data_IF_934559316657
#
_entry.id   IF_934559316657
#
_cell.length_a   1.000
_cell.length_b   1.000
_cell.length_c   1.000
_cell.angle_alpha   90.00
_cell.angle_beta   90.00
_cell.angle_gamma   90.00
#
_symmetry.space_group_name_H-M   'P 1'
#
loop_
_entity.id
_entity.type
_entity.pdbx_description
1 polymer ?
#
# COMPACT_ATOMS: atom_id res chain seq x y z
N UNK A 1 19.50 42.85 1.36
CA UNK A 1 20.07 41.92 0.77
C UNK A 1 21.12 41.30 1.82
N UNK A 2 20.70 39.74 1.78
CA UNK A 2 19.88 38.99 1.58
C UNK A 2 19.26 38.39 2.52
N UNK A 3 18.35 37.29 2.14
CA UNK A 3 17.20 36.22 2.42
C UNK A 3 18.56 35.18 2.70
N UNK A 4 18.53 34.75 3.96
CA UNK A 4 19.02 33.51 4.08
C UNK A 4 17.92 32.29 4.22
N UNK A 5 17.80 31.51 3.00
CA UNK A 5 17.79 30.35 2.82
C UNK A 5 16.75 29.73 4.20
N UNK A 6 15.39 29.00 3.78
CA UNK A 6 15.33 27.98 4.78
C UNK A 6 14.05 27.22 3.95
N UNK A 7 14.76 26.13 3.18
CA UNK A 7 14.24 24.99 2.46
C UNK A 7 12.07 24.92 2.52
N UNK A 8 10.98 25.24 1.77
CA UNK A 8 9.88 25.48 2.31
C UNK A 8 9.35 24.33 1.89
N UNK A 9 9.01 23.52 3.02
CA UNK A 9 8.06 22.48 2.97
C UNK A 9 6.50 23.01 3.60
N UNK A 10 6.04 22.97 2.46
CA UNK A 10 4.54 23.69 2.58
C UNK A 10 4.08 23.21 3.98
N UNK A 11 3.11 23.60 4.53
CA UNK A 11 2.41 23.42 5.98
C UNK A 11 1.83 22.00 5.83
N UNK A 12 0.68 22.17 4.65
CA UNK A 12 -0.48 20.73 4.40
C UNK A 12 0.70 19.64 4.44
N UNK A 13 2.12 19.45 4.12
CA UNK A 13 2.76 18.29 3.44
C UNK A 13 3.42 17.82 4.96
N UNK A 14 3.73 19.13 5.99
CA UNK A 14 4.20 18.05 7.22
C UNK A 14 3.06 17.62 7.99
N UNK A 15 2.11 18.57 7.64
CA UNK A 15 0.33 17.78 8.04
C UNK A 15 0.58 16.53 8.20
N UNK A 16 0.18 16.44 6.76
CA UNK A 16 0.34 14.81 6.16
C UNK A 16 1.19 14.15 6.77
N UNK A 17 2.51 13.83 7.03
CA UNK A 17 3.73 13.22 6.68
C UNK A 17 3.62 12.58 8.78
N UNK A 18 3.62 13.98 8.95
CA UNK A 18 3.26 13.83 10.55
C UNK A 18 1.91 12.91 11.32
N UNK A 19 0.53 13.07 10.27
CA UNK A 19 -0.16 12.48 10.52
C UNK A 19 -0.18 11.08 10.10
N UNK A 20 0.58 10.98 9.23
CA UNK A 20 0.85 9.37 8.62
C UNK A 20 1.52 8.98 9.68
N UNK A 21 2.72 9.55 9.77
CA UNK A 21 3.69 8.84 11.07
C UNK A 21 2.79 8.18 12.70
N UNK A 22 1.99 9.33 12.83
CA UNK A 22 1.02 8.88 14.37
C UNK A 22 0.32 7.80 14.10
N UNK A 23 -0.64 7.41 12.76
CA UNK A 23 -1.27 6.49 12.46
C UNK A 23 -0.48 5.22 12.82
N UNK A 24 0.25 5.34 12.09
CA UNK A 24 1.88 3.98 12.39
C UNK A 24 1.91 3.97 13.45
N UNK A 25 2.01 5.02 14.22
CA UNK A 25 3.05 4.91 15.60
C UNK A 25 2.32 4.10 16.55
N UNK A 26 0.88 5.23 16.24
CA UNK A 26 0.00 4.61 17.44
C UNK A 26 -1.07 3.54 17.54
N UNK A 27 -1.24 3.16 16.26
CA UNK A 27 -2.04 2.02 15.81
C UNK A 27 -3.61 2.30 16.27
N UNK A 28 -4.35 1.17 16.94
CA UNK A 28 -5.68 1.35 17.25
C UNK A 28 -6.11 2.53 18.06
N UNK A 29 -4.91 3.22 18.02
CA UNK A 29 -5.27 4.74 19.18
C UNK A 29 -5.34 6.05 18.43
N UNK A 30 -6.52 6.35 18.53
CA UNK A 30 -7.49 7.56 17.70
C UNK A 30 -6.06 8.38 17.78
N UNK A 31 -5.90 8.82 16.88
CA UNK A 31 -5.37 10.43 15.99
C UNK A 31 -5.54 12.08 16.76
N UNK A 32 -5.20 12.80 17.65
CA UNK A 32 -5.97 13.39 17.93
C UNK A 32 -5.43 14.77 17.59
N UNK A 33 -5.69 16.13 17.49
CA UNK A 33 -5.82 17.06 16.48
C UNK A 33 -4.49 17.75 17.81
N UNK A 34 -4.22 17.82 19.34
CA UNK A 34 -2.92 17.77 19.95
C UNK A 34 -1.93 17.33 19.41
N UNK A 35 -2.11 16.01 19.11
CA UNK A 35 -0.91 15.66 18.98
C UNK A 35 0.04 15.60 17.74
N UNK A 36 -1.12 15.48 16.25
CA UNK A 36 -0.32 15.94 15.25
C UNK A 36 -0.15 17.68 15.37
N UNK A 37 -0.34 18.45 15.92
CA UNK A 37 0.59 19.88 16.21
C UNK A 37 1.62 20.10 16.88
N UNK A 38 1.55 19.42 18.17
CA UNK A 38 2.65 18.54 18.38
C UNK A 38 3.77 18.12 17.65
N UNK A 39 3.73 17.01 16.95
CA UNK A 39 4.58 16.66 16.33
C UNK A 39 5.03 17.26 15.19
N UNK A 40 4.34 18.07 14.31
CA UNK A 40 4.24 19.07 13.42
C UNK A 40 4.74 20.43 13.72
N UNK A 41 5.40 20.77 14.90
CA UNK A 41 5.50 22.37 15.24
C UNK A 41 4.38 23.28 14.52
N UNK A 42 3.35 23.05 14.07
CA UNK A 42 2.47 23.96 13.34
C UNK A 42 1.55 24.49 14.37
N UNK A 43 1.29 25.84 14.26
CA UNK A 43 -0.25 26.28 15.27
C UNK A 43 -1.43 25.57 15.07
N UNK A 44 -2.14 25.89 15.55
CA UNK A 44 -4.04 25.50 15.38
C UNK A 44 -4.43 26.54 14.36
N UNK A 45 -3.94 27.17 14.65
CA UNK A 45 -4.66 27.99 13.46
C UNK A 45 -4.40 28.23 12.22
N UNK A 46 -3.17 27.91 11.91
CA UNK A 46 -2.29 27.54 10.23
C UNK A 46 -2.95 26.32 9.75
N UNK A 47 -2.83 24.83 10.74
CA UNK A 47 -4.16 23.88 10.36
C UNK A 47 -5.38 23.75 10.03
N UNK A 48 -6.34 24.44 10.91
CA UNK A 48 -7.55 24.93 10.44
C UNK A 48 -7.33 25.81 9.21
N UNK A 49 -6.27 26.58 8.44
CA UNK A 49 -6.44 27.13 7.27
C UNK A 49 -6.00 26.39 6.21
N UNK A 50 -5.69 25.36 6.63
CA UNK A 50 -5.47 24.25 5.28
C UNK A 50 -6.04 22.80 5.45
N UNK A 51 -6.92 22.44 6.32
CA UNK A 51 -7.95 21.47 6.54
C UNK A 51 -8.72 22.01 7.81
N UNK A 52 -9.99 22.28 7.00
CA UNK A 52 -11.22 22.61 7.69
C UNK A 52 -11.74 22.06 8.83
N UNK A 53 -11.44 20.88 9.34
CA UNK A 53 -11.50 19.73 10.45
C UNK A 53 -9.97 18.80 10.48
N UNK A 54 -10.37 17.90 11.67
CA UNK A 54 -9.37 16.95 11.27
C UNK A 54 -9.52 15.51 10.23
N UNK A 55 -10.61 15.73 9.98
CA UNK A 55 -11.05 14.70 8.67
C UNK A 55 -10.73 14.91 7.64
N UNK A 56 -10.77 15.90 7.22
CA UNK A 56 -10.14 16.27 5.81
C UNK A 56 -8.56 16.43 5.53
N UNK A 57 -7.83 16.69 6.91
CA UNK A 57 -6.06 16.40 6.88
C UNK A 57 -5.94 15.02 6.59
N UNK A 58 -7.23 13.84 7.35
CA UNK A 58 -6.86 12.29 7.39
C UNK A 58 -7.14 11.87 5.85
N UNK A 59 -8.32 12.55 5.43
CA UNK A 59 -8.39 12.23 3.66
C UNK A 59 -7.48 12.61 2.98
N UNK A 60 -6.87 13.80 2.98
CA UNK A 60 -5.81 13.98 2.59
C UNK A 60 -4.44 13.40 2.38
N UNK A 61 -4.09 12.90 4.15
CA UNK A 61 -3.31 12.00 4.41
C UNK A 61 -3.29 10.70 3.74
N UNK A 62 -4.54 9.99 3.30
CA UNK A 62 -5.08 8.67 2.79
C UNK A 62 -4.57 9.33 1.04
N UNK A 63 -5.30 10.01 0.50
CA UNK A 63 -5.10 10.49 -0.89
C UNK A 63 -3.77 10.22 -1.24
N UNK A 64 -2.76 11.22 -0.09
CA UNK A 64 -1.34 11.35 -0.58
C UNK A 64 -0.15 9.64 -0.36
N UNK A 65 -1.36 8.55 1.20
CA UNK A 65 -0.87 7.58 0.42
C UNK A 65 -1.02 6.73 -0.58
N UNK A 66 -2.13 6.35 -1.17
CA UNK A 66 -2.86 5.94 -2.22
C UNK A 66 -2.30 6.67 -3.80
N UNK A 67 -1.79 7.74 -3.60
CA UNK A 67 -0.58 8.16 -4.94
C UNK A 67 0.24 7.41 -5.00
N UNK A 68 1.26 6.93 -3.74
CA UNK A 68 2.72 6.79 -3.45
C UNK A 68 2.26 5.08 -3.68
N UNK A 69 0.98 4.69 -3.18
CA UNK A 69 0.90 3.20 -3.73
C UNK A 69 0.76 2.99 -5.02
N UNK A 70 0.21 3.98 -5.96
CA UNK A 70 0.02 3.47 -7.69
C UNK A 70 0.92 3.86 -7.94
N UNK A 71 2.07 4.81 -7.86
CA UNK A 71 3.33 5.01 -8.11
C UNK A 71 3.99 3.60 -8.62
N UNK A 72 4.01 3.31 -6.79
CA UNK A 72 4.94 1.67 -6.50
C UNK A 72 4.13 0.44 -7.88
N UNK A 73 3.13 0.86 -7.92
CA UNK A 73 2.38 -0.24 -8.71
C UNK A 73 2.56 -0.10 -10.20
N UNK A 74 2.48 0.99 -10.50
CA UNK A 74 2.85 1.21 -12.04
C UNK A 74 4.70 1.27 -12.34
N UNK A 75 5.48 1.53 -10.83
CA UNK A 75 6.40 1.05 -11.32
C UNK A 75 7.08 -0.53 -11.51
N UNK A 76 6.34 -1.09 -10.63
CA UNK A 76 6.31 -3.11 -11.05
C UNK A 76 5.78 -3.21 -12.08
N UNK A 77 4.83 -2.79 -12.35
CA UNK A 77 3.81 -2.97 -14.12
C UNK A 77 4.82 -2.62 -15.22
N UNK A 78 5.64 -1.90 -15.01
CA UNK A 78 6.75 -1.59 -16.05
C UNK A 78 7.77 -2.11 -15.59
N UNK A 79 8.35 -2.77 -15.47
CA UNK A 79 9.08 -3.81 -14.85
C UNK A 79 9.49 -5.08 -15.19
N UNK A 80 7.47 -5.80 -14.62
CA UNK A 80 7.67 -6.75 -15.31
C UNK A 80 6.79 -6.78 -16.84
N UNK A 81 6.57 -5.69 -17.43
CA UNK A 81 6.26 -5.66 -19.25
C UNK A 81 5.01 -6.31 -19.17
N UNK A 82 4.76 -6.45 -20.16
CA UNK A 82 3.34 -6.68 -20.87
C UNK A 82 2.90 -8.66 -20.51
N UNK A 83 3.14 -8.76 -19.51
CA UNK A 83 3.26 -9.75 -19.05
C UNK A 83 1.57 -10.54 -18.66
N UNK A 84 0.36 -11.03 -18.99
CA UNK A 84 -0.44 -11.43 -18.08
C UNK A 84 -0.79 -11.35 -16.77
N UNK A 85 -1.30 -10.49 -16.45
CA UNK A 85 -1.51 -10.51 -15.04
C UNK A 85 -0.42 -9.18 -14.47
N UNK A 86 -0.19 -8.77 -15.39
CA UNK A 86 1.22 -7.30 -14.90
C UNK A 86 0.50 -6.55 -13.70
N UNK A 87 -0.60 -6.71 -13.75
CA UNK A 87 -1.19 -5.43 -12.85
C UNK A 87 -1.65 -6.01 -11.73
N UNK A 88 -2.12 -7.51 -11.48
CA UNK A 88 -1.89 -7.77 -10.21
C UNK A 88 -0.85 -8.66 -9.80
N UNK A 89 -0.08 -9.34 -10.60
CA UNK A 89 1.44 -9.28 -9.92
C UNK A 89 2.02 -8.07 -9.19
N UNK A 90 1.51 -7.12 -10.11
CA UNK A 90 2.23 -5.70 -9.30
C UNK A 90 1.44 -5.57 -8.20
N UNK A 91 0.64 -5.26 -8.12
CA UNK A 91 -0.51 -5.12 -6.60
C UNK A 91 -0.43 -5.89 -5.68
N UNK A 92 -0.17 -7.31 -5.74
CA UNK A 92 0.38 -8.26 -4.86
C UNK A 92 1.67 -8.38 -4.16
N UNK A 93 2.52 -7.88 -4.98
CA UNK A 93 3.96 -7.39 -4.47
C UNK A 93 3.87 -6.25 -4.04
N UNK A 94 3.37 -5.29 -4.09
CA UNK A 94 3.37 -3.81 -3.44
C UNK A 94 2.60 -4.19 -2.00
N UNK A 95 1.62 -4.77 -1.77
CA UNK A 95 1.04 -5.26 -0.68
C UNK A 95 2.06 -5.95 0.33
N UNK A 96 2.21 -7.46 -0.13
CA UNK A 96 3.24 -7.96 0.56
C UNK A 96 4.61 -6.89 0.56
N UNK A 97 4.84 -6.42 -0.12
CA UNK A 97 6.59 -5.89 0.19
C UNK A 97 5.99 -4.42 1.66
N UNK A 98 4.76 -3.64 1.15
CA UNK A 98 4.03 -2.98 1.96
C UNK A 98 3.70 -3.39 3.50
N UNK A 99 3.46 -4.44 3.60
CA UNK A 99 3.17 -5.49 4.82
C UNK A 99 4.43 -5.32 5.75
N UNK A 100 5.88 -5.81 4.77
CA UNK A 100 6.70 -6.61 5.55
C UNK A 100 7.40 -5.44 6.02
N UNK A 101 7.22 -4.27 5.36
CA UNK A 101 8.31 -2.52 5.94
C UNK A 101 7.03 -1.86 7.05
N UNK A 102 6.18 -2.74 7.18
CA UNK A 102 4.89 -1.94 8.20
C UNK A 102 4.87 -0.71 7.69
N UNK A 103 4.73 -0.26 6.99
CA UNK A 103 5.00 1.09 6.35
C UNK A 103 3.19 1.24 5.23
N UNK A 104 2.62 0.69 4.15
CA UNK A 104 1.69 0.57 3.68
C UNK A 104 0.84 -0.40 4.33
N UNK A 105 0.51 -1.32 4.82
CA UNK A 105 -0.46 -1.93 5.81
C UNK A 105 -1.09 -1.41 7.07
N UNK A 106 -0.19 -0.93 7.35
CA UNK A 106 -1.11 0.44 8.73
C UNK A 106 -1.58 1.23 8.58
N UNK A 107 -1.51 2.32 7.66
CA UNK A 107 -2.33 3.26 7.40
C UNK A 107 -3.28 3.16 7.16
N UNK A 108 -3.71 2.35 5.96
CA UNK A 108 -5.09 2.28 5.08
C UNK A 108 -5.81 1.41 5.53
N UNK A 109 -5.50 0.19 6.33
CA UNK A 109 -6.00 -0.26 6.87
C UNK A 109 -6.48 -0.01 8.30
N UNK A 110 -6.00 0.95 8.82
CA UNK A 110 -6.54 1.48 10.10
C UNK A 110 -7.40 2.79 9.34
N UNK A 111 -7.45 3.29 8.55
CA UNK A 111 -8.45 4.41 7.77
C UNK A 111 -10.02 3.19 7.41
N UNK A 112 -9.16 2.62 6.99
CA UNK A 112 -10.78 2.06 6.52
C UNK A 112 -11.40 1.08 7.47
N UNK A 113 -10.62 0.35 8.21
CA UNK A 113 -10.94 -0.40 9.68
C UNK A 113 -11.87 0.63 10.29
N UNK A 114 -11.53 1.67 10.76
CA UNK A 114 -11.75 2.97 11.70
C UNK A 114 -12.87 3.73 11.31
N UNK A 115 -13.59 2.96 9.66
CA UNK A 115 -14.47 3.97 9.18
C UNK A 115 -14.05 5.63 9.48
N UNK A 116 -12.86 6.11 9.23
CA UNK A 116 -12.48 7.67 9.41
C UNK A 116 -13.95 8.27 8.28
N UNK A 117 -13.60 7.76 7.43
CA UNK A 117 -14.89 8.47 6.40
C UNK A 117 -15.30 7.29 5.14
N UNK A 118 -16.43 7.74 4.94
CA UNK A 118 -16.95 7.20 3.24
C UNK A 118 -15.99 7.65 2.14
N UNK A 119 -15.71 8.64 2.50
CA UNK A 119 -14.43 8.87 1.17
C UNK A 119 -12.95 8.31 1.24
N UNK A 120 -12.66 7.55 1.82
CA UNK A 120 -11.55 6.78 1.23
C UNK A 120 -12.31 5.65 1.00
N UNK A 121 -12.37 4.93 1.44
CA UNK A 121 -13.50 3.78 0.69
C UNK A 121 -13.59 3.66 -0.23
N UNK A 122 -14.24 5.17 -0.86
CA UNK A 122 -14.93 5.15 -2.31
C UNK A 122 -13.56 5.81 -3.00
N UNK A 123 -12.79 6.34 -2.75
CA UNK A 123 -11.39 6.74 -3.40
C UNK A 123 -10.52 5.50 -4.01
N UNK A 124 -10.60 4.50 -2.98
CA UNK A 124 -9.79 3.00 -3.05
C UNK A 124 -10.31 2.34 -4.04
N UNK A 125 -12.09 2.22 -3.70
CA UNK A 125 -13.07 1.82 -4.93
C UNK A 125 -12.45 2.20 -6.67
N UNK A 126 -12.42 3.90 -6.19
CA UNK A 126 -12.53 4.36 -7.97
C UNK A 126 -11.14 3.87 -8.38
N UNK A 127 -9.44 3.56 -7.38
CA UNK A 127 -8.96 3.93 -8.21
C UNK A 127 -8.83 2.14 -8.72
N UNK A 128 -9.39 1.33 -7.57
CA UNK A 128 -8.77 -0.17 -8.10
C UNK A 128 -10.24 -0.61 -9.65
N UNK A 129 -11.09 0.20 -9.81
CA UNK A 129 -12.38 0.42 -11.19
C UNK A 129 -11.38 1.13 -12.04
N UNK A 130 -10.87 2.25 -11.55
CA UNK A 130 -9.84 2.65 -12.95
C UNK A 130 -8.28 1.74 -13.39
N UNK A 131 -7.70 0.97 -12.88
CA UNK A 131 -6.70 0.02 -12.98
C UNK A 131 -7.13 -1.38 -13.70
N UNK A 132 -8.54 -1.82 -13.31
CA UNK A 132 -8.75 -3.03 -13.96
C UNK A 132 -9.50 -2.55 -15.21
N UNK A 133 -10.02 -1.46 -15.60
CA UNK A 133 -10.66 -0.64 -16.90
C UNK A 133 -9.15 -0.32 -17.53
N UNK A 134 -8.05 -0.27 -17.60
CA UNK A 134 -7.26 -0.44 -18.05
C UNK A 134 -6.57 -1.62 -18.67
N UNK A 135 -6.77 -2.65 -17.93
CA UNK A 135 -6.61 -4.25 -17.82
C UNK A 135 -7.42 -5.21 -17.99
N UNK A 136 -8.72 -5.04 -19.30
CA UNK A 136 -10.12 -6.07 -18.81
C UNK A 136 -9.88 -7.07 -18.50
N UNK A 137 -8.89 -8.63 -19.14
CA UNK A 137 -8.79 -9.66 -19.57
C UNK A 137 -8.37 -9.76 -17.57
N UNK A 138 -8.18 -9.24 -17.12
CA UNK A 138 -7.42 -9.15 -15.60
C UNK A 138 -8.72 -8.93 -14.44
N UNK A 139 -9.69 -8.11 -15.39
CA UNK A 139 -11.22 -7.50 -14.28
C UNK A 139 -11.84 -9.59 -14.41
N UNK A 140 -11.59 -10.11 -15.33
CA UNK A 140 -13.06 -11.59 -15.00
C UNK A 140 -12.23 -12.55 -15.61
N UNK A 141 -10.50 -12.93 -15.02
CA UNK A 141 -10.04 -14.28 -14.24
C UNK A 141 -9.99 -14.37 -12.89
N UNK A 142 -10.79 -15.51 -12.44
CA UNK A 142 -11.16 -15.44 -11.47
C UNK A 142 -9.85 -15.50 -10.43
N UNK A 143 -8.76 -16.68 -11.19
CA UNK A 143 -7.25 -16.74 -10.28
C UNK A 143 -7.00 -15.38 -10.00
N UNK A 144 -6.62 -14.38 -10.81
CA UNK A 144 -6.22 -13.01 -10.57
C UNK A 144 -7.04 -12.19 -9.55
N UNK A 145 -8.64 -12.20 -9.70
CA UNK A 145 -9.53 -11.48 -8.26
C UNK A 145 -8.90 -12.51 -7.22
N UNK A 146 -8.95 -13.57 -7.46
CA UNK A 146 -8.65 -14.54 -5.96
C UNK A 146 -7.27 -13.83 -5.49
N UNK A 147 -6.53 -13.52 -5.90
CA UNK A 147 -4.72 -12.82 -5.64
C UNK A 147 -5.29 -11.87 -5.61
N UNK A 148 -5.62 -10.70 -6.19
CA UNK A 148 -6.31 -9.50 -5.07
C UNK A 148 -6.65 -9.34 -4.31
N UNK A 149 -7.71 -10.39 -3.45
CA UNK A 149 -8.63 -10.48 -2.87
C UNK A 149 -7.57 -11.35 -1.55
N UNK A 150 -6.84 -12.02 -1.91
CA UNK A 150 -5.89 -13.05 -0.93
C UNK A 150 -4.67 -11.42 -0.53
N UNK A 151 -4.24 -10.79 -1.16
CA UNK A 151 -3.69 -9.81 -1.00
C UNK A 151 -4.18 -8.30 -0.18
N UNK A 152 -5.74 -8.30 -0.50
CA UNK A 152 -6.49 -7.38 0.79
C UNK A 152 -6.68 -8.27 1.80
N UNK A 153 -6.31 -9.06 2.18
CA UNK A 153 -7.03 -10.68 3.18
C UNK A 153 -5.77 -10.05 3.83
N UNK A 154 -4.31 -10.37 2.91
CA UNK A 154 -2.99 -10.26 3.94
C UNK A 154 -3.04 -8.47 4.91
N UNK A 155 -3.43 -8.01 3.79
CA UNK A 155 -2.71 -6.33 4.29
C UNK A 155 -4.16 -5.94 5.40
N UNK A 156 -5.78 -6.32 5.15
CA UNK A 156 -6.85 -6.64 6.82
C UNK A 156 -5.95 -7.21 7.69
N UNK A 157 -5.29 -8.33 7.72
CA UNK A 157 -4.75 -9.78 8.50
C UNK A 157 -4.15 -8.63 9.12
N UNK A 158 -2.92 -8.12 8.92
CA UNK A 158 -1.82 -7.10 9.54
C UNK A 158 -2.75 -6.83 10.77
N UNK A 159 -3.90 -5.95 11.03
CA UNK A 159 -4.55 -5.16 12.20
C UNK A 159 -5.08 -6.03 13.19
N UNK A 160 -5.13 -7.53 12.66
CA UNK A 160 -5.87 -8.61 13.85
C UNK A 160 -4.89 -9.66 14.59
N UNK A 161 -3.44 -9.40 13.40
CA UNK A 161 -2.07 -10.35 14.07
C UNK A 161 -1.68 -9.73 15.26
N UNK A 162 -1.61 -10.62 16.67
CA UNK A 162 -1.02 -10.21 17.41
C UNK A 162 0.76 -10.03 17.18
N UNK A 163 1.44 -9.44 17.15
CA UNK A 163 2.91 -9.22 17.00
C UNK A 163 3.13 -10.50 17.33
N UNK A 164 4.26 -11.26 16.28
CA UNK A 164 4.75 -12.30 16.15
C UNK A 164 5.95 -12.14 17.56
N UNK A 165 5.20 -12.92 18.67
CA UNK A 165 5.96 -12.77 19.33
C UNK A 165 6.96 -14.37 19.57
N UNK A 166 8.22 -14.21 18.86
CA UNK A 166 9.39 -15.03 18.25
C UNK A 166 8.71 -15.37 17.22
N UNK A 167 8.79 -15.10 15.85
CA UNK A 167 8.88 -15.28 14.63
C UNK A 167 9.95 -16.06 14.32
N UNK A 168 10.49 -16.93 14.34
CA UNK A 168 11.94 -17.30 14.04
C UNK A 168 12.12 -17.01 11.97
N UNK A 169 13.06 -16.57 11.53
CA UNK A 169 13.08 -16.11 10.17
C UNK A 169 12.43 -16.85 9.29
N UNK A 170 11.61 -17.00 8.49
CA UNK A 170 11.18 -17.84 7.32
C UNK A 170 12.12 -17.25 6.10
N UNK A 171 13.34 -18.27 6.22
CA UNK A 171 13.78 -18.29 4.94
C UNK A 171 13.11 -18.92 3.83
N UNK A 172 12.73 -17.99 2.96
CA UNK A 172 12.02 -18.19 1.87
C UNK A 172 13.19 -18.84 1.22
N UNK A 173 13.24 -20.31 1.06
CA UNK A 173 13.97 -21.01 0.17
C UNK A 173 13.42 -21.13 -1.00
N UNK A 174 13.84 -20.73 -1.88
CA UNK A 174 12.86 -20.50 -3.17
C UNK A 174 12.28 -22.24 -3.41
N UNK A 175 11.10 -22.16 -3.56
CA UNK A 175 10.66 -23.36 -4.01
C UNK A 175 11.31 -24.12 -5.37
N UNK A 176 11.94 -25.04 -5.06
CA UNK A 176 12.26 -26.11 -5.96
C UNK A 176 11.67 -26.68 -6.77
N UNK A 177 10.81 -26.26 -7.95
CA UNK A 177 9.90 -26.98 -8.56
C UNK A 177 10.63 -27.89 -9.42
N UNK A 178 10.20 -29.04 -9.57
CA UNK A 178 10.75 -30.06 -9.85
C UNK A 178 10.70 -30.03 -11.71
N UNK A 179 11.50 -29.69 -12.20
CA UNK A 179 12.11 -30.09 -13.60
C UNK A 179 12.00 -31.70 -14.18
N UNK A 180 10.43 -31.46 -14.42
CA UNK A 180 10.05 -32.92 -14.96
C UNK A 180 11.07 -33.32 -16.63
N UNK A 181 12.17 -33.66 -16.28
CA UNK A 181 12.99 -33.85 -17.70
C UNK A 181 11.98 -35.66 -18.12
N UNK A 182 11.40 -34.72 -19.60
CA UNK A 182 10.73 -35.72 -20.46
C UNK A 182 11.86 -36.46 -21.02
N UNK A 183 11.41 -37.80 -20.76
CA UNK A 183 12.25 -39.16 -20.59
C UNK A 183 12.25 -39.04 -22.57
N UNK A 184 13.72 -39.28 -22.91
CA UNK A 184 13.98 -39.55 -24.11
C UNK A 184 13.97 -40.79 -24.46
N UNK A 185 12.55 -40.94 -25.27
CA UNK A 185 12.52 -42.43 -25.81
C UNK A 185 13.73 -43.13 -26.43
N UNK A 186 13.92 -44.79 -26.22
CA UNK A 186 15.18 -44.75 -26.78
C UNK A 186 14.93 -44.86 -28.60
N UNK A 187 16.37 -44.53 -29.33
CA UNK A 187 16.64 -44.49 -30.56
C UNK A 187 16.62 -45.47 -30.98
N UNK A 188 15.51 -46.14 -31.84
CA UNK A 188 16.03 -47.08 -32.78
C UNK A 188 16.79 -47.30 -33.73
N UNK A 189 17.81 -47.60 -33.89
CA UNK A 189 18.23 -48.13 -34.46
C UNK A 189 18.25 -48.62 -36.02
N UNK A 190 17.90 -47.64 -37.10
CA UNK A 190 17.87 -48.91 -38.25
C UNK A 190 18.45 -49.41 -38.81
N UNK A 191 18.65 -50.55 -38.89
CA UNK A 191 19.94 -51.29 -40.31
C UNK A 191 19.02 -51.45 -41.97
#
# INVERSE_FOLDING_TARGET
>A
MNATHSSSVRVPGILIRETAALIVRNGRSSVTVSEILECSGVSRGAMFHHFYCKQDLIDATFSCWLQNFNHDVERRMRANGLRPGAFTNAYVESVVEGCRRHDVAMLSALIIRLDLTQVSASQWIEWMKKKLATEPSEADDPALKSARLAADGLWLGSLSCPAPANESKIDIQTPQIPVQRCGHGPSHRLV
#
